data_IF_598805956202
#
_entry.id   IF_598805956202
#
_cell.length_a   1.000
_cell.length_b   1.000
_cell.length_c   1.000
_cell.angle_alpha   90.00
_cell.angle_beta   90.00
_cell.angle_gamma   90.00
#
_symmetry.space_group_name_H-M   'P 1'
#
loop_
_entity.id
_entity.type
_entity.pdbx_description
1 polymer ?
#
# COMPACT_ATOMS: atom_id res chain seq x y z
N UNK A 1 13.00 6.86 -27.19
CA UNK A 1 13.44 6.69 -26.19
C UNK A 1 12.02 7.70 -25.51
N UNK A 2 12.02 6.31 -24.36
CA UNK A 2 10.31 6.77 -23.71
C UNK A 2 11.41 7.88 -22.88
N UNK A 3 10.89 8.93 -22.26
CA UNK A 3 11.23 9.77 -20.67
C UNK A 3 10.32 9.52 -19.75
N UNK A 4 10.19 9.48 -18.24
CA UNK A 4 9.62 9.97 -17.33
C UNK A 4 9.73 11.24 -16.35
N UNK A 5 8.78 11.64 -15.92
CA UNK A 5 9.15 12.67 -15.12
C UNK A 5 10.04 12.35 -13.34
N UNK A 6 10.90 13.11 -13.39
CA UNK A 6 11.26 13.07 -12.30
C UNK A 6 11.18 14.46 -11.25
N UNK A 7 11.21 14.64 -10.42
CA UNK A 7 10.24 13.90 -9.71
C UNK A 7 8.76 13.68 -10.17
N UNK A 8 7.97 12.73 -9.75
CA UNK A 8 6.51 12.40 -9.88
C UNK A 8 5.82 13.46 -10.05
N UNK A 9 4.77 14.46 -10.61
CA UNK A 9 4.09 15.09 -10.40
C UNK A 9 2.21 14.27 -10.09
N UNK A 10 2.28 14.26 -8.81
CA UNK A 10 1.12 13.45 -8.66
C UNK A 10 0.21 14.74 -7.05
N UNK A 11 -0.81 14.64 -7.43
CA UNK A 11 -1.45 15.17 -6.09
C UNK A 11 -1.59 14.31 -5.14
N UNK A 12 -1.62 15.61 -4.16
CA UNK A 12 -1.64 14.42 -2.62
C UNK A 12 -2.17 15.43 -1.35
N UNK A 13 -2.81 15.02 -0.65
CA UNK A 13 -3.08 15.96 0.27
C UNK A 13 -2.30 16.36 2.10
N UNK A 14 -1.89 17.36 2.08
CA UNK A 14 -1.62 17.21 3.93
C UNK A 14 -2.65 17.43 4.86
N UNK A 15 -2.63 16.20 5.97
CA UNK A 15 -3.58 16.10 7.00
C UNK A 15 -2.71 17.26 8.21
N UNK A 16 -3.78 17.97 8.19
CA UNK A 16 -3.65 18.99 9.61
C UNK A 16 -4.38 17.87 11.04
N UNK A 17 -3.30 17.47 12.09
CA UNK A 17 -3.99 17.67 12.98
C UNK A 17 -3.69 18.14 14.26
N UNK A 18 -4.64 18.50 14.70
CA UNK A 18 -4.77 19.30 16.43
C UNK A 18 -4.95 18.16 16.99
N UNK A 19 -3.70 18.46 18.38
CA UNK A 19 -4.00 18.42 19.45
C UNK A 19 -4.06 19.06 20.54
N UNK A 20 -5.25 18.48 20.79
CA UNK A 20 -6.09 19.21 21.90
C UNK A 20 -5.64 19.57 23.24
N UNK A 21 -4.68 18.64 23.89
CA UNK A 21 -4.45 18.96 24.93
C UNK A 21 -2.92 19.80 24.94
N UNK A 22 -2.51 19.99 23.89
CA UNK A 22 -1.27 21.07 23.62
C UNK A 22 -1.77 22.18 23.00
N UNK A 23 -2.56 22.15 21.99
CA UNK A 23 -2.82 23.29 21.25
C UNK A 23 -1.98 23.29 20.39
N UNK A 24 -1.31 22.58 19.36
CA UNK A 24 -0.11 22.36 18.54
C UNK A 24 -1.14 21.53 17.26
N UNK A 25 -0.30 22.28 16.51
CA UNK A 25 -1.12 21.89 15.00
C UNK A 25 0.18 21.48 14.50
N UNK A 26 0.07 19.56 13.86
CA UNK A 26 1.30 18.70 13.47
C UNK A 26 0.31 18.72 11.81
N UNK A 27 1.77 18.85 10.71
CA UNK A 27 1.71 18.73 9.98
C UNK A 27 2.01 17.47 9.12
N UNK A 28 0.83 16.37 8.81
CA UNK A 28 1.30 15.00 8.61
C UNK A 28 0.96 14.74 6.62
N UNK A 29 2.04 14.49 6.06
CA UNK A 29 2.22 14.34 4.89
C UNK A 29 1.73 12.93 4.30
N UNK A 30 0.89 12.57 3.61
CA UNK A 30 0.13 12.01 3.19
C UNK A 30 0.93 11.44 1.98
N UNK A 31 1.30 10.21 1.62
CA UNK A 31 1.59 9.55 0.54
C UNK A 31 3.30 9.43 0.50
N UNK A 32 3.25 8.59 1.85
CA UNK A 32 4.79 8.40 2.49
C UNK A 32 5.09 6.50 1.91
N UNK A 33 6.07 6.16 1.95
CA UNK A 33 6.35 4.53 2.05
C UNK A 33 5.54 3.89 0.63
N UNK A 34 5.86 4.72 -0.79
CA UNK A 34 5.13 4.61 -1.84
C UNK A 34 5.42 2.71 -2.39
N UNK A 35 4.27 1.86 -2.76
CA UNK A 35 4.15 0.58 -3.41
C UNK A 35 4.03 0.76 -4.51
N UNK A 36 4.24 0.48 -5.76
CA UNK A 36 3.88 1.01 -6.82
C UNK A 36 3.87 -0.39 -7.70
N UNK A 37 2.88 -0.58 -8.79
CA UNK A 37 3.22 -2.36 -9.52
C UNK A 37 2.03 -1.23 -10.89
N UNK A 38 2.66 -2.52 -12.04
CA UNK A 38 2.13 -2.91 -13.24
C UNK A 38 1.67 -3.49 -13.60
N UNK A 39 -0.27 -3.51 -13.77
CA UNK A 39 -0.92 -4.70 -13.98
C UNK A 39 -1.92 -4.11 -14.79
N UNK A 40 -1.79 -5.17 -15.56
CA UNK A 40 -2.64 -5.11 -17.15
C UNK A 40 -1.94 -3.67 -17.77
N UNK A 41 -0.88 -3.67 -17.99
CA UNK A 41 -0.33 -2.50 -18.73
C UNK A 41 -0.70 -1.09 -17.88
N UNK A 42 -1.13 -1.01 -17.14
CA UNK A 42 -1.55 0.24 -15.97
C UNK A 42 -0.61 0.26 -14.61
N UNK A 43 -0.36 1.44 -14.47
CA UNK A 43 0.19 1.68 -13.11
C UNK A 43 0.14 2.20 -12.11
N UNK A 44 0.20 2.24 -10.85
CA UNK A 44 -0.62 2.61 -9.91
C UNK A 44 0.08 2.13 -8.64
N UNK A 45 0.17 3.53 -8.17
CA UNK A 45 0.63 3.56 -7.30
C UNK A 45 0.11 3.96 -5.90
N UNK A 46 0.09 3.43 -4.85
CA UNK A 46 -0.25 3.53 -3.07
C UNK A 46 0.64 3.82 -2.41
N UNK A 47 0.46 4.37 -1.42
CA UNK A 47 1.11 4.94 -0.49
C UNK A 47 0.43 5.34 0.89
N UNK A 48 0.93 5.59 2.12
CA UNK A 48 0.43 5.39 3.74
C UNK A 48 -0.22 6.81 3.52
N UNK A 49 -1.36 6.51 4.60
CA UNK A 49 -2.77 7.56 4.88
C UNK A 49 -3.14 7.92 3.28
N UNK A 50 -3.16 7.57 2.53
CA UNK A 50 -3.73 8.01 1.46
C UNK A 50 -5.06 6.96 0.82
N UNK A 51 -6.05 7.07 1.18
CA UNK A 51 -7.72 5.65 0.65
C UNK A 51 -7.72 6.07 -1.17
N UNK A 52 -6.61 6.06 -1.63
CA UNK A 52 -6.83 7.20 -2.74
C UNK A 52 -5.75 6.08 -3.65
N UNK A 53 -5.54 5.61 -5.23
CA UNK A 53 -4.57 5.30 -5.59
C UNK A 53 -3.97 6.13 -7.06
N UNK A 54 -2.68 6.40 -7.01
CA UNK A 54 -2.67 6.99 -8.47
C UNK A 54 -2.47 6.37 -9.41
N UNK A 55 -3.11 6.87 -10.66
CA UNK A 55 -2.92 5.58 -12.20
C UNK A 55 -2.86 6.20 -13.30
N UNK A 56 -1.58 5.49 -13.59
CA UNK A 56 -1.27 6.03 -15.08
C UNK A 56 -1.40 5.43 -15.83
N UNK A 57 -1.17 5.48 -17.58
CA UNK A 57 -0.74 4.36 -18.47
C UNK A 57 0.66 4.84 -19.14
N UNK A 58 1.24 5.82 -18.80
CA UNK A 58 3.11 6.56 -19.46
C UNK A 58 4.02 6.82 -18.68
N UNK A 59 3.26 6.99 -16.93
CA UNK A 59 4.13 6.72 -15.75
C UNK A 59 4.41 8.40 -15.86
N UNK A 60 4.02 9.27 -16.70
CA UNK A 60 3.79 10.43 -17.11
C UNK A 60 2.65 11.31 -16.38
N UNK A 61 1.75 10.72 -16.96
CA UNK A 61 0.18 11.94 -16.70
C UNK A 61 -0.65 10.73 -15.42
N UNK A 62 -0.77 11.18 -14.25
CA UNK A 62 -1.71 10.53 -13.52
C UNK A 62 -2.38 11.18 -12.75
N UNK A 63 -3.77 9.92 -13.01
CA UNK A 63 -5.03 10.11 -11.87
C UNK A 63 -5.20 9.82 -10.71
N UNK A 64 -5.59 10.43 -10.10
CA UNK A 64 -5.94 9.84 -8.61
C UNK A 64 -7.48 9.27 -8.56
N UNK A 65 -7.81 8.59 -8.12
CA UNK A 65 -9.09 7.56 -7.77
C UNK A 65 -9.31 7.10 -6.80
N UNK A 66 -9.75 7.62 -5.68
CA UNK A 66 -10.67 7.24 -4.34
C UNK A 66 -11.03 6.08 -4.33
N UNK A 67 -10.30 5.21 -3.09
CA UNK A 67 -10.94 3.90 -3.36
C UNK A 67 -12.15 4.12 -1.81
N UNK A 68 -12.77 2.81 -1.92
CA UNK A 68 -13.79 2.42 -0.66
C UNK A 68 -13.26 2.76 0.96
N UNK A 69 -13.54 3.36 2.04
CA UNK A 69 -12.93 3.47 3.31
C UNK A 69 -13.17 2.91 3.93
N UNK A 70 -13.40 0.94 3.58
CA UNK A 70 -13.70 0.25 4.51
C UNK A 70 -11.79 -0.80 3.92
N UNK A 71 -10.99 -0.64 2.86
CA UNK A 71 -10.23 -0.76 2.62
C UNK A 71 -8.89 -0.75 3.98
N UNK A 72 -7.93 -1.27 3.69
CA UNK A 72 -6.99 -1.22 5.16
C UNK A 72 -5.80 -0.10 4.82
N UNK A 73 -6.34 0.67 3.46
CA UNK A 73 -5.17 1.72 2.70
C UNK A 73 -5.14 3.17 3.52
N UNK A 74 -5.25 3.10 4.19
CA UNK A 74 -5.60 4.20 5.11
C UNK A 74 -4.45 4.57 6.01
N UNK A 75 -3.95 2.82 6.39
CA UNK A 75 -3.10 2.55 7.33
C UNK A 75 -1.36 3.19 6.52
N UNK A 76 -0.34 2.16 7.23
CA UNK A 76 1.12 3.10 6.78
C UNK A 76 2.11 1.61 5.95
N UNK A 77 2.65 2.54 5.45
CA UNK A 77 3.80 1.32 4.40
C UNK A 77 3.22 0.40 3.54
N UNK A 78 2.01 0.79 2.65
CA UNK A 78 0.81 -0.26 2.27
C UNK A 78 2.16 -0.88 1.23
N UNK A 79 1.62 -2.36 0.92
CA UNK A 79 2.26 -3.33 0.25
C UNK A 79 1.19 -3.88 -0.80
N UNK A 80 1.67 -3.71 -1.76
CA UNK A 80 0.87 -4.19 -3.05
C UNK A 80 1.73 -4.99 -4.01
N UNK A 81 1.17 -5.73 -4.08
CA UNK A 81 1.77 -7.52 -5.31
C UNK A 81 0.83 -7.79 -6.03
N UNK A 82 1.46 -8.02 -7.63
CA UNK A 82 0.65 -8.54 -8.34
C UNK A 82 1.08 -10.51 -8.37
N UNK A 83 -0.02 -10.93 -8.41
CA UNK A 83 -0.22 -11.99 -8.85
C UNK A 83 -0.88 -13.07 -9.15
N UNK A 84 -0.29 -13.56 -10.50
CA UNK A 84 -1.40 -14.15 -11.79
C UNK A 84 -2.39 -12.90 -12.28
N UNK A 85 -3.91 -13.49 -11.63
CA UNK A 85 -4.86 -12.77 -12.22
C UNK A 85 -5.36 -11.27 -10.72
N UNK A 86 -4.50 -11.63 -9.87
CA UNK A 86 -4.80 -11.20 -8.83
C UNK A 86 -3.71 -9.67 -8.55
N UNK A 87 -4.20 -8.63 -7.62
CA UNK A 87 -3.37 -7.99 -6.67
C UNK A 87 -3.53 -8.06 -5.47
N UNK A 88 -2.77 -7.87 -4.68
CA UNK A 88 -2.79 -8.27 -3.62
C UNK A 88 -2.72 -6.91 -2.50
N UNK A 89 -3.21 -6.01 -1.53
CA UNK A 89 -2.24 -5.34 -0.89
C UNK A 89 -3.09 -5.21 0.44
N UNK A 90 -2.71 -4.73 1.26
CA UNK A 90 -2.85 -4.31 3.12
C UNK A 90 -1.88 -2.73 3.11
N UNK A 91 -1.93 -2.42 4.29
CA UNK A 91 -1.22 -1.22 4.89
C UNK A 91 -0.92 -1.87 6.40
N UNK A 92 -0.27 -1.53 7.27
CA UNK A 92 -0.04 -1.64 8.25
C UNK A 92 -0.84 -0.47 9.32
N UNK A 93 -1.38 -1.16 10.27
CA UNK A 93 -1.70 -0.36 11.73
C UNK A 93 -1.09 -0.87 12.76
N UNK A 94 -0.37 0.33 13.63
CA UNK A 94 0.50 0.29 14.39
C UNK A 94 -0.16 -0.61 15.79
N UNK A 95 0.09 -1.84 15.88
CA UNK A 95 -0.13 -3.16 16.75
C UNK A 95 -1.62 -3.26 16.36
N UNK A 96 -2.50 -2.92 15.21
CA UNK A 96 -3.48 -3.91 15.15
C UNK A 96 -3.42 -5.14 14.51
N UNK A 97 -4.50 -5.86 14.39
CA UNK A 97 -4.45 -7.24 13.34
C UNK A 97 -4.68 -6.15 11.84
N UNK A 98 -4.16 -6.91 10.64
CA UNK A 98 -3.77 -6.44 9.30
C UNK A 98 -4.98 -7.29 8.10
N UNK A 99 -5.23 -7.45 7.48
CA UNK A 99 -5.85 -8.59 6.77
C UNK A 99 -5.27 -7.62 5.24
N UNK A 100 -4.99 -8.97 4.08
CA UNK A 100 -4.95 -8.42 2.95
C UNK A 100 -6.24 -8.75 2.16
N UNK A 101 -6.12 -8.32 1.53
CA UNK A 101 -7.32 -7.43 0.01
C UNK A 101 -6.58 -8.32 -1.25
N UNK A 102 -7.51 -8.95 -1.99
CA UNK A 102 -7.18 -9.22 -3.39
C UNK A 102 -8.06 -8.44 -3.98
N UNK A 103 -7.88 -8.12 -5.59
CA UNK A 103 -8.88 -7.90 -6.72
C UNK A 103 -8.07 -7.90 -7.73
N UNK A 104 -9.25 -8.27 -8.92
CA UNK A 104 -8.74 -8.32 -10.49
C UNK A 104 -9.02 -6.93 -11.08
N UNK A 105 -9.36 -5.90 -10.60
CA UNK A 105 -9.75 -4.76 -10.85
C UNK A 105 -10.03 -4.05 -9.74
N UNK A 106 -8.52 -2.81 -9.46
CA UNK A 106 -8.05 -1.90 -8.30
C UNK A 106 -9.16 -0.58 -8.27
N UNK A 107 -9.92 -0.50 -9.64
CA UNK A 107 -10.48 1.05 -8.94
C UNK A 107 -12.73 0.26 -8.59
N UNK A 108 -12.68 -0.79 -8.81
CA UNK A 108 -13.97 -1.10 -9.25
C UNK A 108 -14.32 -2.29 -8.45
N UNK A 109 -13.17 -3.13 -7.92
CA UNK A 109 -13.55 -4.29 -6.85
C UNK A 109 -13.75 -5.19 -8.04
N UNK A 110 -14.75 -6.43 -7.61
CA UNK A 110 -14.83 -6.63 -5.79
C UNK A 110 -13.24 -6.91 -5.16
N UNK A 111 -13.24 -6.46 -3.63
CA UNK A 111 -12.25 -6.94 -2.82
C UNK A 111 -12.60 -7.89 -1.84
N UNK A 112 -12.13 -8.84 -1.90
CA UNK A 112 -12.24 -10.38 -1.33
C UNK A 112 -10.79 -9.96 -0.14
N UNK A 113 -11.39 -10.28 0.86
CA UNK A 113 -10.65 -10.42 2.62
C UNK A 113 -9.78 -11.27 2.18
N UNK A 114 -8.64 -11.19 2.74
CA UNK A 114 -8.26 -12.66 3.51
C UNK A 114 -8.04 -12.90 4.73
N UNK A 115 -8.48 -13.26 5.40
CA UNK A 115 -8.21 -13.50 7.18
C UNK A 115 -7.02 -14.23 7.23
N UNK A 116 -7.15 -13.95 8.52
CA UNK A 116 -6.01 -15.06 9.46
C UNK A 116 -4.90 -14.32 9.33
N UNK A 117 -4.22 -13.16 9.20
CA UNK A 117 -2.65 -12.37 9.30
C UNK A 117 -3.12 -12.29 11.18
N UNK A 118 -2.05 -11.64 11.47
CA UNK A 118 -1.84 -11.19 12.66
C UNK A 118 -1.55 -9.60 12.61
N UNK A 119 -1.12 -8.72 13.72
CA UNK A 119 -0.36 -7.62 13.88
C UNK A 119 1.11 -7.31 13.51
N UNK A 120 1.28 -6.52 12.51
CA UNK A 120 2.45 -6.62 11.98
C UNK A 120 2.83 -4.83 11.64
N UNK A 121 3.92 -4.66 11.34
CA UNK A 121 4.42 -3.24 10.41
C UNK A 121 5.09 -3.40 9.81
N UNK A 122 5.31 -2.21 8.55
CA UNK A 122 5.75 -2.47 7.22
C UNK A 122 5.60 -4.05 6.41
N UNK A 123 5.10 -4.64 5.93
CA UNK A 123 4.61 -5.32 5.46
C UNK A 123 5.31 -5.81 4.16
N UNK A 124 5.39 -7.26 3.87
CA UNK A 124 6.32 -6.94 2.51
C UNK A 124 5.99 -8.34 1.79
N UNK A 125 5.42 -8.65 1.26
CA UNK A 125 4.16 -10.29 0.50
C UNK A 125 5.29 -10.28 -1.04
N UNK A 126 5.73 -11.57 -0.78
CA UNK A 126 6.94 -11.84 -1.72
C UNK A 126 6.33 -13.19 -2.35
N UNK A 127 6.52 -13.26 -3.61
CA UNK A 127 5.64 -14.74 -4.37
C UNK A 127 7.45 -14.91 -5.29
N UNK A 128 7.35 -15.36 -4.72
CA UNK A 128 8.87 -16.60 -5.28
C UNK A 128 8.47 -17.47 -6.35
N UNK A 129 9.61 -18.13 -7.44
CA UNK A 129 9.56 -18.50 -8.99
C UNK A 129 9.07 -19.72 -8.50
N UNK A 130 9.19 -20.36 -7.39
CA UNK A 130 9.24 -21.75 -7.40
C UNK A 130 7.75 -22.03 -6.73
N UNK A 131 7.13 -20.79 -6.57
CA UNK A 131 5.65 -21.07 -6.33
C UNK A 131 5.11 -20.58 -4.33
N UNK A 132 6.66 -20.54 -4.06
CA UNK A 132 6.45 -20.16 -2.23
C UNK A 132 6.01 -18.86 -2.30
N UNK A 133 5.46 -18.87 -1.12
CA UNK A 133 4.72 -17.47 -0.69
C UNK A 133 5.57 -17.09 0.51
N UNK A 134 6.19 -15.72 0.70
CA UNK A 134 7.13 -15.21 2.09
C UNK A 134 6.33 -14.03 2.54
N UNK A 135 6.20 -13.82 4.10
CA UNK A 135 6.08 -12.56 4.50
C UNK A 135 6.55 -12.15 5.17
N UNK A 136 7.68 -10.56 4.51
CA UNK A 136 8.05 -10.17 5.79
C UNK A 136 8.04 -9.18 6.55
N UNK A 137 8.17 -8.80 7.34
CA UNK A 137 7.54 -7.58 8.30
C UNK A 137 8.45 -7.03 9.40
N UNK A 138 8.43 -5.65 9.98
CA UNK A 138 9.46 -5.17 10.97
C UNK A 138 9.94 -3.85 10.17
N UNK A 139 10.10 -3.10 11.77
CA UNK A 139 10.39 -1.33 11.27
C UNK A 139 11.71 -0.80 11.99
N UNK A 140 12.17 -2.04 13.02
CA UNK A 140 13.00 -1.31 14.07
C UNK A 140 14.22 -1.40 14.20
N UNK A 141 15.09 -0.69 14.73
CA UNK A 141 16.36 -0.71 15.37
C UNK A 141 16.98 -1.38 15.95
N UNK A 142 15.81 -1.69 17.14
CA UNK A 142 16.21 -3.15 18.13
C UNK A 142 15.68 -4.41 17.93
N UNK A 143 14.40 -4.88 16.96
CA UNK A 143 14.14 -5.67 16.40
C UNK A 143 14.93 -6.51 15.00
N UNK A 144 14.71 -7.62 15.18
CA UNK A 144 14.64 -7.75 12.99
C UNK A 144 13.84 -7.68 12.28
N UNK A 145 14.31 -7.98 10.98
CA UNK A 145 13.46 -7.84 10.45
C UNK A 145 12.47 -9.41 10.48
N UNK A 146 11.43 -9.92 10.50
CA UNK A 146 11.00 -11.21 10.31
C UNK A 146 10.67 -11.48 9.19
N UNK A 147 10.76 -12.90 9.29
CA UNK A 147 9.62 -13.76 7.68
C UNK A 147 9.36 -14.71 8.34
N UNK A 148 8.24 -14.92 7.73
CA UNK A 148 7.71 -16.55 7.64
C UNK A 148 7.36 -16.96 6.44
N UNK A 149 7.34 -18.69 5.78
CA UNK A 149 6.77 -18.96 4.43
C UNK A 149 5.23 -19.22 4.59
N UNK A 150 4.52 -18.26 3.88
CA UNK A 150 2.82 -19.00 3.93
C UNK A 150 2.44 -20.12 3.48
N UNK A 151 1.49 -20.79 3.69
CA UNK A 151 1.11 -21.73 3.34
C UNK A 151 0.02 -21.23 2.01
N UNK A 152 0.42 -22.32 0.97
CA UNK A 152 -0.28 -21.54 -0.18
C UNK A 152 -1.87 -22.17 -0.89
#
# INVERSE_FOLDING_TARGET
MKYYCNPINVNYRYQFNKDLENDKIYINREAADPSMICFKGTYYIFASMNLSVWVSEDLVSWQVYKLPENLPLYGYAPDVRVCGEYVYFCASESGEKCNYYRTKDIINGPYEEIEGTFGFVDPNLFFDEDGKVYFYWGCSDENPIWETELNS
#
